data_IF_730162798432
#
_entry.id   IF_730162798432
#
_cell.length_a   1.000
_cell.length_b   1.000
_cell.length_c   1.000
_cell.angle_alpha   90.00
_cell.angle_beta   90.00
_cell.angle_gamma   90.00
#
_symmetry.space_group_name_H-M   'P 1'
#
loop_
_entity.id
_entity.type
_entity.pdbx_description
1 polymer ?
#
# COMPACT_ATOMS: atom_id res chain seq x y z
N UNK A 1 -1.45 15.19 -13.74
CA UNK A 1 -2.30 13.90 -12.11
C UNK A 1 -3.60 14.30 -12.98
N UNK A 2 -4.46 12.92 -13.21
CA UNK A 2 -5.97 13.74 -13.33
C UNK A 2 -6.65 13.67 -11.93
N UNK A 3 -7.07 15.46 -12.03
CA UNK A 3 -7.73 15.76 -10.28
C UNK A 3 -8.91 14.57 -9.86
N UNK A 4 -9.04 14.17 -10.64
CA UNK A 4 -10.35 13.00 -9.37
C UNK A 4 -9.41 11.84 -8.78
N UNK A 5 -7.95 11.34 -9.41
CA UNK A 5 -7.26 10.97 -8.19
C UNK A 5 -6.56 11.15 -7.38
N UNK A 6 -6.55 12.71 -7.05
CA UNK A 6 -6.04 13.16 -6.06
C UNK A 6 -6.75 13.85 -4.83
N UNK A 7 -8.16 13.93 -5.59
CA UNK A 7 -9.32 14.05 -4.46
C UNK A 7 -9.55 12.96 -3.86
N UNK A 8 -9.90 11.53 -4.06
CA UNK A 8 -9.90 10.65 -3.91
C UNK A 8 -9.11 9.79 -2.85
N UNK A 9 -7.48 10.06 -3.08
CA UNK A 9 -6.42 10.18 -2.22
C UNK A 9 -6.62 11.04 -1.03
N UNK A 10 -7.10 12.15 -1.55
CA UNK A 10 -7.07 12.49 0.05
C UNK A 10 -8.61 12.31 1.16
N UNK A 11 -9.61 11.75 0.31
CA UNK A 11 -10.75 11.16 1.02
C UNK A 11 -10.10 9.61 1.11
N UNK A 12 -8.65 9.20 1.30
CA UNK A 12 -8.40 7.99 1.80
C UNK A 12 -8.76 7.04 1.32
N UNK A 13 -9.06 7.17 -0.21
CA UNK A 13 -9.48 5.62 -1.36
C UNK A 13 -8.27 5.60 -2.09
N UNK A 14 -8.26 4.52 -2.51
CA UNK A 14 -7.07 4.31 -3.79
C UNK A 14 -8.15 3.81 -5.09
N UNK A 15 -7.75 4.70 -5.24
CA UNK A 15 -8.99 4.56 -7.29
C UNK A 15 -8.07 3.08 -8.03
N UNK A 16 -9.19 2.31 -8.67
CA UNK A 16 -8.52 1.71 -8.93
C UNK A 16 -7.89 1.51 -10.65
N UNK A 17 -8.10 3.30 -11.02
CA UNK A 17 -7.89 3.17 -12.24
C UNK A 17 -6.39 4.11 -12.00
N UNK A 18 -5.95 4.38 -11.03
CA UNK A 18 -4.56 5.15 -10.62
C UNK A 18 -3.60 3.87 -10.30
N UNK A 19 -4.27 2.73 -9.40
CA UNK A 19 -3.56 1.80 -9.60
C UNK A 19 -3.28 0.78 -10.81
N UNK A 20 -3.92 0.81 -11.50
CA UNK A 20 -4.30 0.72 -12.91
C UNK A 20 -3.59 1.43 -14.32
N UNK A 21 -3.29 2.86 -14.07
CA UNK A 21 -2.35 3.45 -14.60
C UNK A 21 -1.07 3.11 -14.17
N UNK A 22 -0.81 3.49 -13.17
CA UNK A 22 0.66 2.66 -12.88
C UNK A 22 1.11 1.24 -13.00
N UNK A 23 0.30 0.55 -13.53
CA UNK A 23 0.52 -0.65 -13.46
C UNK A 23 0.68 -0.83 -15.44
N UNK A 24 0.30 -0.06 -16.32
CA UNK A 24 0.53 0.57 -17.36
C UNK A 24 1.91 1.35 -17.59
N UNK A 25 2.16 2.18 -16.79
CA UNK A 25 3.58 2.65 -16.34
C UNK A 25 4.76 1.83 -15.97
N UNK A 26 4.71 0.21 -15.72
CA UNK A 26 5.80 -0.19 -15.38
C UNK A 26 6.05 -0.12 -13.82
N UNK A 27 4.81 0.64 -12.77
CA UNK A 27 5.40 0.61 -11.92
C UNK A 27 4.16 0.23 -10.53
N UNK A 28 4.83 -0.83 -10.55
CA UNK A 28 4.06 -2.30 -8.88
C UNK A 28 3.83 -0.87 -7.90
N UNK A 29 2.36 -0.49 -7.70
CA UNK A 29 1.80 0.69 -6.83
C UNK A 29 1.68 -0.43 -5.43
N UNK A 30 0.85 -1.38 -6.08
CA UNK A 30 0.68 -2.05 -4.58
C UNK A 30 1.25 -3.96 -4.27
N UNK A 31 1.75 -4.03 -3.52
CA UNK A 31 2.43 -5.01 -2.66
C UNK A 31 1.82 -6.44 -3.84
N UNK A 32 2.75 -7.37 -3.99
CA UNK A 32 2.89 -8.43 -4.86
C UNK A 32 2.98 -9.40 -3.32
N UNK A 33 2.29 -10.59 -3.24
CA UNK A 33 2.71 -11.46 -2.33
C UNK A 33 3.69 -12.34 -2.37
N UNK A 34 5.04 -11.92 -2.55
CA UNK A 34 6.43 -11.85 -3.20
C UNK A 34 6.67 -10.88 -2.18
N UNK A 35 6.54 -9.56 -2.26
CA UNK A 35 7.11 -8.09 -2.01
C UNK A 35 7.06 -8.36 0.19
N UNK A 36 6.26 -9.02 0.49
CA UNK A 36 5.92 -8.72 2.19
C UNK A 36 7.42 -10.52 2.35
N UNK A 37 8.29 -10.03 2.58
CA UNK A 37 9.66 -10.85 4.07
C UNK A 37 9.22 -11.36 5.14
N UNK A 38 8.00 -11.61 5.62
CA UNK A 38 7.48 -12.05 7.29
C UNK A 38 8.15 -13.05 7.97
N UNK A 39 8.96 -12.32 8.91
CA UNK A 39 9.43 -13.54 10.30
C UNK A 39 8.66 -13.46 11.45
N UNK A 40 8.60 -14.63 11.64
CA UNK A 40 7.97 -15.04 12.78
C UNK A 40 8.94 -16.30 13.60
N UNK A 41 9.32 -15.86 14.93
CA UNK A 41 9.98 -16.82 16.14
C UNK A 41 8.70 -18.02 16.46
N UNK A 42 7.42 -18.20 15.93
CA UNK A 42 6.47 -18.84 16.49
C UNK A 42 6.80 -20.50 16.08
N UNK A 43 6.57 -21.34 16.60
CA UNK A 43 6.67 -23.05 16.24
C UNK A 43 6.48 -23.54 15.60
N UNK A 44 5.59 -22.32 14.43
CA UNK A 44 4.37 -23.36 13.09
C UNK A 44 5.06 -23.17 12.33
N UNK A 45 4.78 -24.65 11.54
CA UNK A 45 5.49 -24.74 10.12
C UNK A 45 4.93 -24.79 9.37
N UNK A 46 3.55 -24.28 9.41
CA UNK A 46 2.66 -23.26 8.32
C UNK A 46 3.37 -22.31 7.33
N UNK A 47 3.37 -21.95 6.14
CA UNK A 47 3.43 -21.12 5.25
C UNK A 47 2.59 -20.32 4.85
N UNK A 48 2.43 -19.17 4.89
CA UNK A 48 2.65 -18.68 6.14
C UNK A 48 2.14 -19.64 7.51
N UNK A 49 2.91 -18.63 8.64
CA UNK A 49 2.43 -19.26 9.71
C UNK A 49 0.42 -18.61 10.07
N UNK A 50 0.06 -18.96 11.24
CA UNK A 50 -1.17 -18.04 11.27
C UNK A 50 -0.61 -16.30 12.25
N UNK A 51 0.48 -16.09 12.50
CA UNK A 51 0.53 -15.12 12.74
C UNK A 51 0.97 -14.50 12.19
N UNK A 52 1.93 -14.44 10.72
CA UNK A 52 2.38 -14.17 9.36
C UNK A 52 0.75 -13.45 8.45
N UNK A 53 0.25 -13.89 8.93
CA UNK A 53 -1.04 -14.52 7.80
C UNK A 53 -2.19 -13.25 8.78
N UNK A 54 -1.70 -13.60 9.67
CA UNK A 54 -2.88 -12.08 10.83
C UNK A 54 -2.41 -10.94 11.02
N UNK A 55 -0.80 -11.45 10.38
CA UNK A 55 0.15 -9.51 10.19
C UNK A 55 -0.32 -9.01 8.84
N UNK A 56 -0.51 -9.89 7.89
CA UNK A 56 -0.38 -9.75 6.46
C UNK A 56 -2.12 -8.89 6.05
N UNK A 57 -3.59 -9.20 6.58
CA UNK A 57 -4.40 -9.24 6.74
C UNK A 57 -4.69 -7.97 7.29
N UNK A 58 -4.07 -8.06 8.87
CA UNK A 58 -3.94 -6.53 9.33
C UNK A 58 -3.22 -5.45 8.70
N UNK A 59 -2.24 -5.79 7.65
CA UNK A 59 -1.60 -4.59 6.74
C UNK A 59 -2.38 -4.63 5.58
N UNK A 60 -3.22 -5.26 5.04
CA UNK A 60 -4.05 -4.86 3.80
C UNK A 60 -5.25 -4.17 4.20
N UNK A 61 -6.00 -4.64 5.70
CA UNK A 61 -6.72 -3.18 5.71
C UNK A 61 -6.18 -2.14 6.51
N UNK A 62 -5.25 -1.96 6.85
CA UNK A 62 -4.47 -0.34 7.16
C UNK A 62 -4.65 0.13 5.71
N UNK A 63 -3.76 -0.68 4.34
CA UNK A 63 -3.91 0.00 3.07
C UNK A 63 -5.16 0.25 2.75
N UNK A 64 -6.44 -0.62 2.60
CA UNK A 64 -7.51 -0.41 2.13
C UNK A 64 -8.25 1.23 3.18
N UNK A 65 -7.75 1.20 4.63
CA UNK A 65 -7.98 2.39 5.43
C UNK A 65 -7.23 3.78 5.35
N UNK A 66 -6.07 3.49 4.20
CA UNK A 66 -5.26 4.84 4.12
C UNK A 66 -4.42 4.48 3.26
N UNK A 67 -4.70 4.86 1.99
CA UNK A 67 -3.11 4.57 0.53
C UNK A 67 -1.90 5.45 1.29
N UNK A 68 -2.18 6.30 1.97
CA UNK A 68 -1.08 7.22 2.44
C UNK A 68 0.34 6.01 3.01
N UNK A 69 -0.50 5.06 3.60
CA UNK A 69 0.80 4.41 4.50
C UNK A 69 0.77 3.16 3.29
N UNK A 70 1.35 3.08 2.28
CA UNK A 70 1.40 2.59 1.39
C UNK A 70 2.85 3.35 0.73
N UNK A 71 2.28 4.25 0.80
CA UNK A 71 3.43 5.63 0.10
C UNK A 71 4.77 5.82 1.53
N UNK A 72 4.30 5.33 2.80
CA UNK A 72 4.79 5.96 3.93
C UNK A 72 5.76 4.68 4.13
N UNK A 73 5.43 3.33 3.86
CA UNK A 73 6.45 1.96 3.57
C UNK A 73 7.44 2.16 2.70
N UNK A 74 7.26 2.87 1.49
CA UNK A 74 8.08 3.32 0.32
C UNK A 74 8.74 4.73 0.51
N UNK A 75 9.04 4.66 1.80
CA UNK A 75 9.73 6.36 2.57
C UNK A 75 9.17 7.64 1.46
N UNK A 76 8.15 7.77 1.81
CA UNK A 76 7.53 8.71 1.35
C UNK A 76 6.06 9.76 1.96
N UNK A 77 6.36 10.40 2.76
CA UNK A 77 5.32 10.79 3.83
C UNK A 77 4.18 11.58 3.28
N UNK A 78 3.02 11.47 3.41
CA UNK A 78 2.12 12.27 3.42
C UNK A 78 2.40 13.32 2.66
N UNK A 79 1.99 14.25 3.93
CA UNK A 79 2.64 15.75 3.81
C UNK A 79 3.77 16.25 2.85
N UNK A 80 4.88 15.43 2.44
CA UNK A 80 6.04 15.58 1.64
C UNK A 80 5.21 15.14 -0.09
N UNK A 81 4.51 14.09 -0.02
CA UNK A 81 4.10 14.44 -0.68
C UNK A 81 2.92 15.18 -1.73
N UNK A 82 2.08 15.46 -1.05
CA UNK A 82 1.06 16.55 -0.97
C UNK A 82 2.00 17.90 -1.33
N UNK A 83 2.55 18.44 -0.28
CA UNK A 83 3.61 19.57 -0.85
C UNK A 83 3.98 19.18 -2.16
N UNK A 84 4.57 18.31 -2.94
CA UNK A 84 5.52 18.10 -4.23
C UNK A 84 3.63 18.15 -5.36
N UNK A 85 3.13 17.73 -4.98
CA UNK A 85 1.67 17.52 -5.80
C UNK A 85 1.21 18.73 -6.05
N UNK A 86 1.21 19.67 -4.56
CA UNK A 86 0.56 21.14 -4.97
C UNK A 86 0.95 22.28 -5.40
N UNK A 87 2.56 21.73 -5.97
CA UNK A 87 3.50 22.40 -6.75
C UNK A 87 3.26 22.50 -7.96
#
# INVERSE_FOLDING_TARGET
AHPGHLSALLAKEMPHSLAHTAEEAGVRLLPAADDLDPSCTCPDHGRPCKHVAALCFQTALLLDSDPFVLLLMRGRGERELLDELGR
#
